data_IF_123482877206
#
_entry.id   IF_123482877206
#
_cell.length_a   1.000
_cell.length_b   1.000
_cell.length_c   1.000
_cell.angle_alpha   90.00
_cell.angle_beta   90.00
_cell.angle_gamma   90.00
#
_symmetry.space_group_name_H-M   'P 1'
#
loop_
_entity.id
_entity.type
_entity.pdbx_description
1 polymer ?
#
# COMPACT_ATOMS: atom_id res chain seq x y z
N UNK A 1 8.73 19.82 12.67
CA UNK A 1 9.18 18.09 12.74
C UNK A 1 10.83 17.89 12.64
N UNK A 2 11.29 16.88 13.39
CA UNK A 2 12.68 16.29 13.68
C UNK A 2 13.31 15.80 12.29
N UNK A 3 13.62 16.47 11.39
CA UNK A 3 14.37 16.08 10.67
C UNK A 3 15.70 15.11 10.18
N UNK A 4 16.28 15.42 11.70
CA UNK A 4 17.03 14.80 11.54
C UNK A 4 17.14 13.20 12.29
N UNK A 5 15.91 12.81 12.61
CA UNK A 5 15.24 11.54 13.38
C UNK A 5 14.78 11.22 11.81
N UNK A 6 14.13 11.68 10.75
CA UNK A 6 13.55 11.68 9.51
C UNK A 6 14.66 10.80 8.28
N UNK A 7 15.50 11.49 8.79
CA UNK A 7 16.92 10.76 7.45
C UNK A 7 18.15 9.92 8.57
N UNK A 8 18.01 10.04 9.63
CA UNK A 8 18.24 8.36 10.54
C UNK A 8 17.26 7.49 10.16
N UNK A 9 15.51 7.21 9.72
CA UNK A 9 14.94 6.79 9.44
C UNK A 9 15.01 6.23 8.06
N UNK A 10 15.33 7.08 7.03
CA UNK A 10 15.62 6.96 5.42
C UNK A 10 16.75 6.49 5.41
N UNK A 11 17.93 6.47 6.26
CA UNK A 11 19.25 5.89 6.10
C UNK A 11 19.33 4.46 6.70
N UNK A 12 18.49 3.60 6.65
CA UNK A 12 18.35 2.61 6.87
C UNK A 12 17.52 1.71 5.77
N UNK A 13 18.18 1.08 5.40
CA UNK A 13 17.23 -0.05 4.64
C UNK A 13 16.34 -0.83 5.19
N UNK A 14 15.04 -1.05 4.61
CA UNK A 14 13.85 -1.67 4.95
C UNK A 14 13.24 -2.45 3.72
N UNK A 15 13.58 -2.74 3.15
CA UNK A 15 13.19 -3.64 1.57
C UNK A 15 12.08 -5.43 2.02
N UNK A 16 11.31 -5.51 1.90
CA UNK A 16 10.11 -6.41 2.59
C UNK A 16 11.28 -7.74 2.70
N UNK A 17 10.87 -7.99 4.13
CA UNK A 17 11.84 -9.21 4.81
C UNK A 17 12.88 -8.95 5.09
N UNK A 18 12.73 -7.36 5.20
CA UNK A 18 14.56 -6.97 5.73
C UNK A 18 13.79 -5.96 6.52
N UNK A 19 13.01 -5.53 7.17
CA UNK A 19 12.56 -3.99 7.80
C UNK A 19 12.44 -4.28 9.01
N UNK A 20 13.26 -5.53 9.76
CA UNK A 20 13.13 -5.66 11.22
C UNK A 20 14.38 -4.78 11.87
N UNK A 21 15.26 -4.73 11.21
CA UNK A 21 16.48 -3.45 11.70
C UNK A 21 15.57 -2.04 11.59
N UNK A 22 14.81 -1.96 11.17
CA UNK A 22 14.28 -0.51 11.42
C UNK A 22 13.03 -0.93 12.43
N UNK A 23 12.51 -1.44 12.30
CA UNK A 23 11.71 -1.92 13.44
C UNK A 23 12.36 -1.76 14.96
N UNK A 24 13.20 -2.90 15.18
CA UNK A 24 13.79 -2.67 16.38
C UNK A 24 14.62 -1.04 16.47
N UNK A 25 15.01 -0.67 15.32
CA UNK A 25 15.30 0.70 15.73
C UNK A 25 14.44 1.89 15.97
N UNK A 26 13.26 2.37 15.76
CA UNK A 26 11.97 2.38 16.06
C UNK A 26 11.51 2.18 17.59
N UNK A 27 11.22 0.46 17.94
CA UNK A 27 11.42 0.48 18.63
C UNK A 27 12.22 1.38 20.06
N UNK A 28 12.92 1.19 20.21
CA UNK A 28 14.20 1.88 21.11
C UNK A 28 13.73 3.47 20.84
N UNK A 29 14.32 3.80 19.78
CA UNK A 29 14.15 5.35 19.29
C UNK A 29 13.04 6.19 19.61
N UNK A 30 11.92 5.65 19.21
CA UNK A 30 10.59 6.97 19.69
C UNK A 30 10.12 6.76 21.12
N UNK A 31 10.62 5.90 21.73
CA UNK A 31 10.61 6.29 23.51
C UNK A 31 11.51 6.80 24.21
N UNK A 32 13.02 6.76 23.43
CA UNK A 32 14.09 7.90 24.15
C UNK A 32 13.80 9.26 23.76
N UNK A 33 13.06 9.59 22.47
CA UNK A 33 12.79 11.32 22.33
C UNK A 33 10.99 11.21 22.98
N UNK A 34 10.34 10.62 22.87
CA UNK A 34 9.64 11.03 23.39
C UNK A 34 8.84 10.28 24.82
N UNK A 35 9.42 10.23 26.40
CA UNK A 35 9.42 9.07 27.16
C UNK A 35 7.84 8.70 27.62
N UNK A 36 6.55 9.85 26.61
CA UNK A 36 5.37 9.26 26.79
C UNK A 36 4.71 8.08 26.41
N UNK A 37 6.08 7.66 25.16
CA UNK A 37 5.40 6.95 24.20
C UNK A 37 6.44 5.45 24.75
N UNK A 38 4.75 4.54 24.70
CA UNK A 38 5.20 3.29 24.95
C UNK A 38 5.28 2.60 23.55
N UNK A 39 6.02 1.56 23.30
CA UNK A 39 5.95 0.24 22.43
C UNK A 39 5.37 -0.96 22.75
N UNK A 40 4.79 -1.82 21.58
CA UNK A 40 4.44 -2.96 21.65
C UNK A 40 4.35 -4.11 20.67
N UNK A 41 5.38 -4.89 20.57
CA UNK A 41 6.22 -5.52 19.77
C UNK A 41 5.01 -6.87 19.61
N UNK A 42 4.98 -7.55 18.45
CA UNK A 42 4.32 -8.60 17.95
C UNK A 42 5.25 -8.82 17.01
N UNK A 43 5.92 -10.05 17.52
CA UNK A 43 6.91 -10.89 16.17
C UNK A 43 5.20 -11.70 15.18
N UNK A 44 5.84 -11.31 13.58
CA UNK A 44 4.57 -11.49 12.67
C UNK A 44 5.58 -12.95 11.92
N UNK A 45 6.29 -13.78 12.11
CA UNK A 45 7.15 -14.51 11.32
C UNK A 45 8.38 -13.68 10.58
N UNK A 46 9.01 -15.03 9.52
CA UNK A 46 9.75 -14.59 8.61
C UNK A 46 10.75 -14.46 9.35
N UNK A 47 11.10 -12.94 10.68
CA UNK A 47 12.07 -12.83 10.99
C UNK A 47 11.36 -11.03 11.06
N UNK A 48 10.86 -10.63 11.14
CA UNK A 48 9.75 -9.28 11.25
C UNK A 48 8.57 -9.33 12.32
N UNK A 49 8.44 -7.94 12.18
CA UNK A 49 7.32 -7.60 13.47
C UNK A 49 6.97 -6.55 12.96
N UNK A 50 5.64 -6.08 13.40
CA UNK A 50 4.85 -5.05 13.77
C UNK A 50 4.99 -4.12 15.06
N UNK A 51 4.92 -3.18 14.96
CA UNK A 51 5.05 -2.29 16.57
C UNK A 51 4.03 -1.55 16.55
N UNK A 52 3.47 -1.84 17.65
CA UNK A 52 1.88 -0.60 18.35
C UNK A 52 2.75 0.09 19.27
N UNK A 53 2.93 1.77 19.10
CA UNK A 53 3.21 2.75 19.89
C UNK A 53 1.71 3.65 20.39
N UNK A 54 2.13 4.14 21.85
CA UNK A 54 0.94 4.51 22.64
C UNK A 54 1.29 5.55 23.16
N UNK A 55 0.68 6.46 24.14
CA UNK A 55 0.92 7.32 24.79
C UNK A 55 -0.47 7.34 25.94
N UNK A 56 -1.36 6.62 26.15
CA UNK A 56 -1.92 6.01 27.10
C UNK A 56 -0.98 5.80 28.37
N UNK A 57 -1.04 6.23 29.43
CA UNK A 57 -0.68 5.58 30.62
C UNK A 57 -1.34 4.24 31.03
N UNK A 58 -2.34 3.85 30.02
CA UNK A 58 -2.54 2.40 30.86
C UNK A 58 -2.47 1.58 30.89
N UNK A 59 -1.04 0.98 30.68
CA UNK A 59 -0.16 -0.68 30.83
C UNK A 59 -0.59 -0.84 29.94
N UNK A 60 -0.05 -2.61 30.15
CA UNK A 60 -0.89 -3.05 28.49
C UNK A 60 -2.17 -3.61 29.38
N UNK A 61 -3.18 -2.92 28.74
CA UNK A 61 -4.47 -3.22 28.45
C UNK A 61 -4.43 -4.12 26.84
N UNK A 62 -5.29 -5.20 26.97
CA UNK A 62 -5.80 -5.85 26.19
C UNK A 62 -6.51 -5.22 25.00
N UNK A 63 -7.16 -4.23 25.35
CA UNK A 63 -7.70 -3.23 24.17
C UNK A 63 -6.59 -1.95 23.48
N UNK A 64 -6.86 -2.38 22.51
CA UNK A 64 -6.80 -1.33 21.39
C UNK A 64 -7.15 0.29 21.77
N UNK A 65 -6.24 1.71 21.24
CA UNK A 65 -6.73 3.07 21.25
C UNK A 65 -8.12 2.80 20.53
N UNK A 66 -8.57 3.72 21.14
CA UNK A 66 -9.97 4.11 19.91
C UNK A 66 -9.46 4.41 18.56
N UNK A 67 -8.57 5.40 18.44
CA UNK A 67 -7.92 5.86 16.87
C UNK A 67 -6.75 5.06 16.85
N UNK A 68 -6.25 4.23 15.84
CA UNK A 68 -4.90 4.00 15.12
C UNK A 68 -4.80 4.37 14.02
N UNK A 69 -3.93 5.33 14.06
CA UNK A 69 -2.96 5.62 12.57
C UNK A 69 -2.17 4.41 12.40
N UNK A 70 -2.00 3.60 10.95
CA UNK A 70 -1.07 3.02 10.57
C UNK A 70 -0.36 3.17 9.28
N UNK A 71 0.67 2.59 9.02
CA UNK A 71 1.31 2.71 8.00
C UNK A 71 2.52 1.55 7.85
N UNK A 72 2.99 1.26 7.11
CA UNK A 72 4.07 0.42 6.42
C UNK A 72 5.70 0.37 6.76
N UNK A 73 6.06 -0.50 7.31
CA UNK A 73 8.00 -0.76 7.58
C UNK A 73 8.72 -0.50 6.37
N UNK A 74 8.13 -1.81 5.36
CA UNK A 74 8.87 -2.03 4.78
C UNK A 74 8.65 -1.27 3.22
N UNK A 75 9.65 -1.71 2.81
CA UNK A 75 9.78 -0.50 1.15
C UNK A 75 10.01 -1.52 -0.25
N UNK A 76 9.81 -0.98 -1.27
CA UNK A 76 9.92 -2.01 -2.71
C UNK A 76 11.70 -1.95 -3.32
N UNK A 77 12.30 -2.80 -3.16
CA UNK A 77 13.58 -2.74 -3.98
C UNK A 77 13.65 -1.76 -4.83
N UNK A 78 15.40 -1.23 -5.66
CA UNK A 78 15.70 -1.06 -4.96
C UNK A 78 15.98 0.08 -3.91
N UNK A 79 16.92 -0.06 -2.71
CA UNK A 79 17.33 1.05 -1.67
C UNK A 79 18.02 1.75 -2.29
N UNK A 80 17.97 3.28 -2.10
CA UNK A 80 18.91 4.25 -2.47
C UNK A 80 18.94 5.51 -1.35
N UNK A 81 19.68 5.76 -0.77
CA UNK A 81 19.99 6.20 -0.11
C UNK A 81 19.15 7.88 -0.03
N UNK A 82 18.75 8.47 1.01
CA UNK A 82 18.22 9.79 1.22
C UNK A 82 18.74 11.01 0.66
N UNK A 83 18.46 12.06 0.40
CA UNK A 83 18.91 13.13 -0.19
C UNK A 83 18.23 14.47 0.26
N UNK A 84 18.41 15.73 0.85
CA UNK A 84 17.77 16.66 1.79
C UNK A 84 18.69 17.84 0.59
N UNK A 85 17.20 18.32 -0.43
CA UNK A 85 17.82 19.76 -0.62
C UNK A 85 16.82 20.44 -0.97
N UNK A 86 17.22 21.96 -0.61
CA UNK A 86 16.69 23.07 -0.83
C UNK A 86 16.13 23.46 -2.23
N UNK A 87 14.58 23.87 -2.54
CA UNK A 87 14.28 23.97 -3.76
C UNK A 87 13.64 25.61 -3.63
N UNK A 88 13.39 26.46 -4.84
CA UNK A 88 12.78 27.30 -4.69
C UNK A 88 11.74 27.24 -5.81
N UNK A 89 10.78 28.12 -5.33
CA UNK A 89 9.78 28.31 -6.30
C UNK A 89 9.79 28.64 -8.05
N UNK A 90 9.24 27.67 -8.38
CA UNK A 90 9.69 27.67 -10.33
C UNK A 90 10.19 26.17 -10.24
N UNK A 91 10.86 25.52 -9.27
CA UNK A 91 11.97 24.40 -9.42
C UNK A 91 11.07 23.37 -10.26
N UNK A 92 11.58 22.29 -10.95
CA UNK A 92 10.43 21.04 -11.84
C UNK A 92 11.01 20.50 -10.92
N UNK A 93 10.19 19.59 -10.00
CA UNK A 93 10.15 18.47 -9.28
C UNK A 93 10.45 17.37 -10.00
N UNK A 94 10.75 16.02 -9.23
CA UNK A 94 11.17 14.61 -9.77
C UNK A 94 10.47 13.92 -11.19
N UNK A 95 8.70 14.01 -10.77
CA UNK A 95 7.91 13.82 -11.14
C UNK A 95 7.18 15.23 -12.50
N UNK A 96 8.25 15.70 -12.61
CA UNK A 96 7.92 16.80 -13.98
C UNK A 96 6.91 17.90 -13.50
N UNK A 97 6.47 18.38 -12.53
CA UNK A 97 5.77 19.48 -11.04
C UNK A 97 6.39 20.32 -11.25
N UNK A 98 5.97 21.81 -11.36
CA UNK A 98 6.50 22.66 -10.78
C UNK A 98 6.21 23.09 -9.09
N UNK A 99 6.98 23.61 -8.24
CA UNK A 99 6.89 24.12 -7.25
C UNK A 99 6.47 25.65 -7.14
N UNK A 100 5.42 25.66 -6.01
CA UNK A 100 4.56 27.03 -5.88
C UNK A 100 5.48 27.58 -4.88
N UNK A 101 6.39 27.21 -4.15
CA UNK A 101 7.32 28.02 -3.18
C UNK A 101 8.43 27.16 -3.35
N UNK A 102 9.16 28.05 -2.06
CA UNK A 102 10.29 27.14 -1.42
C UNK A 102 10.31 26.33 -0.34
N UNK A 103 10.72 25.10 -0.91
CA UNK A 103 10.37 24.17 -0.19
C UNK A 103 12.13 23.34 0.03
N UNK A 104 11.32 22.26 1.00
CA UNK A 104 12.91 20.75 1.41
C UNK A 104 12.37 19.67 0.24
N UNK A 105 13.19 19.51 -0.74
CA UNK A 105 12.85 18.34 -1.28
C UNK A 105 13.67 17.10 -1.02
N UNK A 106 13.07 15.80 0.23
CA UNK A 106 13.75 14.80 0.17
C UNK A 106 13.52 13.35 -0.62
N UNK A 107 14.73 13.24 -1.07
CA UNK A 107 14.63 11.89 -1.89
C UNK A 107 14.90 11.00 -1.30
N UNK A 108 14.51 9.73 -1.81
CA UNK A 108 14.88 8.14 -0.82
C UNK A 108 14.09 7.02 -1.21
N UNK A 109 14.61 6.09 -1.14
CA UNK A 109 13.91 4.62 -0.57
C UNK A 109 13.02 4.82 0.47
N UNK A 110 11.28 4.73 0.33
CA UNK A 110 10.52 5.40 1.21
C UNK A 110 9.87 6.31 1.80
N UNK A 111 10.70 7.52 1.30
CA UNK A 111 10.58 8.97 1.83
C UNK A 111 9.14 9.52 1.66
N UNK A 112 8.62 8.67 0.28
CA UNK A 112 6.87 8.78 0.32
C UNK A 112 6.16 7.52 0.28
N UNK A 113 6.50 6.58 -0.13
CA UNK A 113 6.53 4.75 0.48
C UNK A 113 7.14 4.03 1.11
N UNK A 114 6.88 4.13 2.51
CA UNK A 114 5.61 5.14 3.35
C UNK A 114 6.63 5.28 4.68
N UNK A 115 8.00 5.34 4.87
CA UNK A 115 8.55 6.27 6.02
C UNK A 115 8.29 7.56 6.00
N UNK A 116 7.86 8.37 5.15
CA UNK A 116 7.70 9.53 5.43
C UNK A 116 5.93 9.45 6.21
N UNK A 117 5.30 8.93 5.98
CA UNK A 117 3.82 8.56 6.06
C UNK A 117 3.77 8.47 8.11
N UNK A 118 4.46 7.22 8.36
CA UNK A 118 4.65 6.77 9.37
C UNK A 118 5.52 8.11 10.54
N UNK A 119 6.29 8.89 9.74
CA UNK A 119 6.98 9.91 10.52
C UNK A 119 6.10 10.90 10.58
N UNK A 120 5.04 10.85 10.21
CA UNK A 120 4.09 12.63 9.78
C UNK A 120 3.42 12.03 10.76
N UNK A 121 2.58 10.60 11.07
CA UNK A 121 1.84 10.24 11.82
C UNK A 121 2.59 10.34 13.59
N UNK A 122 3.82 9.94 13.35
CA UNK A 122 4.41 10.16 15.16
C UNK A 122 4.26 11.07 15.46
N UNK A 123 4.76 12.38 14.67
CA UNK A 123 5.08 13.42 14.46
C UNK A 123 4.07 14.07 15.13
N UNK A 124 2.43 13.89 14.88
CA UNK A 124 1.18 14.15 15.21
C UNK A 124 0.78 13.66 16.62
N UNK A 125 1.39 12.42 16.80
CA UNK A 125 0.78 11.76 18.16
C UNK A 125 1.70 12.13 18.79
N UNK A 126 3.00 12.56 19.01
CA UNK A 126 3.76 13.05 20.10
C UNK A 126 3.76 14.57 20.27
N UNK A 127 3.06 15.51 18.65
CA UNK A 127 2.47 16.84 19.49
C UNK A 127 1.37 16.75 20.27
N UNK A 128 0.51 16.12 20.08
CA UNK A 128 -0.74 15.91 20.78
C UNK A 128 -0.16 15.48 22.30
N UNK A 129 0.00 14.09 22.08
CA UNK A 129 0.97 13.93 23.80
C UNK A 129 1.33 14.76 24.73
N UNK A 130 2.14 15.76 23.95
CA UNK A 130 2.59 16.49 25.08
C UNK A 130 1.57 18.13 25.36
N UNK A 131 0.70 18.49 24.48
CA UNK A 131 -0.46 19.11 24.51
C UNK A 131 -1.26 18.72 25.11
N UNK A 132 -1.27 17.09 26.11
CA UNK A 132 -2.27 16.80 26.76
C UNK A 132 -1.76 17.16 28.22
N UNK A 133 -2.69 17.63 29.20
CA UNK A 133 -2.35 17.49 30.74
C UNK A 133 -3.20 16.35 31.53
N UNK A 134 -4.12 15.66 31.20
CA UNK A 134 -5.07 14.90 31.86
C UNK A 134 -4.23 13.11 31.60
N UNK A 135 -2.68 13.62 30.46
CA UNK A 135 -2.74 12.01 30.33
C UNK A 135 -3.32 11.01 29.59
N UNK A 136 -4.37 11.07 29.29
CA UNK A 136 -5.21 10.36 28.68
C UNK A 136 -5.45 10.80 27.19
N UNK A 137 -4.38 9.98 26.60
CA UNK A 137 -4.33 9.88 25.31
C UNK A 137 -5.39 8.18 24.58
N UNK A 138 -6.52 8.27 23.80
CA UNK A 138 -6.75 7.16 23.42
C UNK A 138 -6.81 6.73 21.63
N UNK A 139 -5.08 7.35 21.37
CA UNK A 139 -4.70 7.16 20.01
C UNK A 139 -3.39 6.25 20.36
N UNK A 140 -2.85 5.94 19.03
CA UNK A 140 -1.60 4.83 18.96
C UNK A 140 -1.32 4.98 17.45
N UNK A 141 0.38 4.64 17.19
CA UNK A 141 0.61 4.65 15.80
C UNK A 141 1.19 2.82 15.57
N UNK A 142 0.66 2.18 14.74
CA UNK A 142 0.26 0.94 14.41
C UNK A 142 1.83 0.61 13.27
N UNK A 143 3.07 0.22 13.07
CA UNK A 143 3.75 0.00 12.20
C UNK A 143 3.30 -1.66 11.60
N UNK A 144 3.16 -1.61 10.48
CA UNK A 144 3.19 -3.27 9.69
C UNK A 144 4.30 -2.99 8.99
N UNK A 145 4.21 -5.04 8.96
CA UNK A 145 5.66 -5.74 7.94
C UNK A 145 4.74 -5.73 6.86
N UNK A 146 5.46 -5.83 5.74
CA UNK A 146 5.20 -7.16 4.32
C UNK A 146 4.35 -6.27 3.78
N UNK A 147 3.38 -5.09 3.57
CA UNK A 147 2.69 -4.50 3.24
C UNK A 147 2.76 -4.67 1.39
N UNK A 148 4.17 -4.55 1.20
CA UNK A 148 4.60 -4.76 -0.28
C UNK A 148 4.48 -6.02 -0.93
N UNK A 149 4.48 -6.85 0.23
CA UNK A 149 4.39 -8.31 -0.45
C UNK A 149 3.18 -9.12 -0.05
N UNK A 150 1.87 -8.73 0.45
CA UNK A 150 0.89 -8.96 0.24
C UNK A 150 0.44 -8.93 1.93
N UNK A 151 0.74 -8.12 2.60
CA UNK A 151 0.11 -7.79 3.42
C UNK A 151 -0.09 -8.50 4.73
N UNK A 152 1.35 -9.21 4.64
CA UNK A 152 0.85 -10.56 5.74
C UNK A 152 1.39 -9.80 7.19
N UNK A 153 1.58 -8.63 7.75
CA UNK A 153 1.47 -8.18 9.41
C UNK A 153 0.43 -7.60 9.37
N UNK A 154 -0.35 -6.93 8.64
CA UNK A 154 -1.62 -6.68 8.48
C UNK A 154 -2.53 -7.64 8.93
N UNK A 155 -2.79 -8.35 8.22
CA UNK A 155 -3.30 -10.18 8.10
C UNK A 155 -3.17 -10.46 9.48
N UNK A 156 -1.80 -10.79 9.95
CA UNK A 156 -1.04 -11.03 11.34
C UNK A 156 -2.02 -10.65 12.49
N UNK A 157 -1.73 -8.74 12.09
CA UNK A 157 -2.22 -8.04 13.21
C UNK A 157 -3.81 -8.18 13.74
N UNK A 158 -4.60 -8.21 12.43
CA UNK A 158 -6.15 -8.23 12.38
C UNK A 158 -6.25 -9.53 12.75
N UNK A 159 -5.62 -10.74 12.57
CA UNK A 159 -5.70 -11.92 13.10
C UNK A 159 -5.79 -12.12 15.00
N UNK A 160 -4.51 -11.86 15.57
CA UNK A 160 -4.26 -11.73 16.60
C UNK A 160 -4.65 -10.50 17.74
N UNK A 161 -5.31 -9.73 17.39
CA UNK A 161 -5.53 -8.42 18.19
C UNK A 161 -6.81 -8.05 17.87
N UNK A 162 -7.38 -7.38 19.16
CA UNK A 162 -9.10 -7.34 19.21
C UNK A 162 -9.44 -5.78 17.88
N UNK A 163 -10.16 -5.66 17.49
CA UNK A 163 -10.19 -4.87 16.84
C UNK A 163 -10.50 -3.19 17.97
N UNK A 164 -10.86 -1.93 16.89
CA UNK A 164 -10.94 -1.05 17.46
C UNK A 164 -12.17 -0.10 16.27
N UNK A 165 -12.43 1.30 16.96
CA UNK A 165 -13.43 2.01 16.29
C UNK A 165 -12.57 2.69 15.30
N UNK A 166 -11.51 3.48 15.01
CA UNK A 166 -11.37 4.11 13.92
C UNK A 166 -9.35 3.61 13.46
N UNK A 167 -9.47 3.46 12.30
CA UNK A 167 -8.28 3.37 11.74
C UNK A 167 -7.98 3.97 10.49
N UNK A 168 -6.45 4.64 10.41
CA UNK A 168 -6.27 5.87 9.36
C UNK A 168 -4.81 5.13 8.79
N UNK A 169 -4.95 4.93 7.46
CA UNK A 169 -4.24 4.00 7.28
C UNK A 169 -2.94 5.34 6.34
N UNK A 170 -1.98 5.40 6.66
CA UNK A 170 -0.94 6.16 5.89
C UNK A 170 -0.93 5.73 4.45
N UNK A 171 -0.69 6.41 3.30
CA UNK A 171 -0.44 6.24 2.40
C UNK A 171 0.17 7.12 0.92
N UNK A 172 0.17 7.51 0.44
CA UNK A 172 1.30 8.33 -0.72
C UNK A 172 -0.51 8.58 -1.41
N UNK A 173 -1.18 9.61 -1.08
CA UNK A 173 -2.61 10.20 -1.46
C UNK A 173 -2.20 11.67 -1.48
N UNK A 174 -1.31 12.05 -1.70
CA UNK A 174 -1.03 14.03 -2.17
C UNK A 174 -1.86 14.92 -0.64
N UNK A 175 -2.22 14.30 0.38
CA UNK A 175 -2.56 14.79 1.47
C UNK A 175 -4.47 15.19 1.61
N UNK A 176 -4.78 14.05 0.08
CA UNK A 176 -6.17 13.76 0.07
C UNK A 176 -6.81 12.36 0.83
N UNK A 177 -7.89 12.54 1.13
CA UNK A 177 -8.55 11.08 2.07
C UNK A 177 -9.04 10.44 0.72
N UNK A 178 -9.11 9.02 0.64
CA UNK A 178 -9.52 8.08 -0.32
C UNK A 178 -11.00 8.25 -0.40
N UNK A 179 -11.89 8.40 -0.94
CA UNK A 179 -13.33 8.34 -0.96
C UNK A 179 -13.35 6.75 -1.36
N UNK A 180 -12.70 5.96 -1.91
CA UNK A 180 -12.45 4.49 -2.58
C UNK A 180 -11.62 4.11 -2.99
N UNK A 181 -11.32 3.03 -3.17
CA UNK A 181 -10.14 1.95 -3.87
C UNK A 181 -10.34 1.20 -5.19
N UNK A 182 -10.08 0.44 -5.87
CA UNK A 182 -10.12 -0.35 -6.38
C UNK A 182 -9.68 -1.87 -5.96
N UNK A 183 -10.24 -2.50 -6.38
CA UNK A 183 -9.65 -3.97 -5.84
C UNK A 183 -8.63 -4.69 -6.79
N UNK A 184 -8.63 -6.14 -6.44
CA UNK A 184 -7.12 -6.42 -7.24
C UNK A 184 -8.07 -7.74 -7.51
N UNK A 185 -7.54 -8.71 -8.97
CA UNK A 185 -7.64 -10.31 -8.97
C UNK A 185 -6.24 -10.44 -9.66
N UNK A 186 -5.84 -11.69 -9.08
CA UNK A 186 -5.02 -12.22 -9.51
C UNK A 186 -5.21 -13.73 -9.77
N UNK A 187 -4.24 -14.25 -11.27
CA UNK A 187 -4.66 -15.55 -11.60
C UNK A 187 -3.43 -16.13 -12.11
N UNK A 188 -2.48 -16.99 -12.20
CA UNK A 188 -2.54 -17.95 -12.75
C UNK A 188 -2.83 -18.78 -13.87
N UNK A 189 -2.53 -18.11 -14.91
CA UNK A 189 -3.03 -18.84 -16.48
C UNK A 189 -2.11 -20.32 -17.05
N UNK A 190 -2.44 -21.06 -17.22
CA UNK A 190 -1.42 -22.01 -17.63
C UNK A 190 -1.91 -22.70 -19.13
N UNK A 191 -1.76 -22.55 -20.36
CA UNK A 191 -2.09 -22.74 -21.31
C UNK A 191 -1.36 -23.63 -22.04
N UNK A 192 -2.23 -25.43 -22.38
CA UNK A 192 -1.84 -26.63 -22.59
C UNK A 192 -1.75 -26.34 -24.38
N UNK A 193 -0.85 -27.23 -25.21
CA UNK A 193 -0.52 -27.22 -26.76
C UNK A 193 -0.15 -28.51 -26.84
N UNK A 194 0.04 -28.70 -28.02
CA UNK A 194 0.77 -30.27 -28.73
C UNK A 194 1.84 -29.86 -29.13
N UNK A 195 3.08 -30.38 -28.93
CA UNK A 195 4.25 -29.98 -29.34
C UNK A 195 3.80 -31.04 -30.85
N UNK A 196 4.32 -30.71 -31.87
CA UNK A 196 5.13 -30.54 -33.12
C UNK A 196 6.16 -29.87 -33.98
N UNK A 197 6.40 -30.57 -35.03
CA UNK A 197 7.71 -29.44 -36.02
C UNK A 197 6.73 -28.56 -36.57
N UNK A 198 7.61 -26.98 -36.20
CA UNK A 198 6.96 -26.25 -37.25
C UNK A 198 6.05 -25.82 -38.56
N UNK A 199 6.93 -26.97 -39.14
CA UNK A 199 6.78 -26.93 -40.71
C UNK A 199 5.44 -27.77 -40.72
N UNK A 200 4.90 -27.99 -39.72
CA UNK A 200 3.81 -29.32 -39.94
C UNK A 200 2.54 -29.04 -38.83
N UNK A 201 2.37 -27.92 -38.83
CA UNK A 201 1.62 -27.62 -37.74
C UNK A 201 0.19 -28.13 -37.65
N UNK A 202 -0.33 -28.96 -38.63
CA UNK A 202 -1.84 -29.72 -38.62
C UNK A 202 -1.09 -30.87 -37.56
N UNK A 203 -0.42 -30.90 -37.09
CA UNK A 203 -0.05 -32.51 -36.36
C UNK A 203 -0.33 -32.13 -34.74
N UNK A 204 -0.16 -30.46 -34.30
CA UNK A 204 -0.37 -30.01 -33.74
C UNK A 204 -1.43 -28.82 -33.32
N UNK A 205 -0.83 -28.11 -31.91
CA UNK A 205 -1.46 -26.75 -31.32
C UNK A 205 -0.49 -26.45 -30.48
N UNK A 206 -0.38 -24.58 -31.15
CA UNK A 206 0.68 -24.21 -30.12
C UNK A 206 0.03 -23.03 -29.24
N UNK A 207 0.53 -23.53 -27.86
CA UNK A 207 -0.33 -22.61 -26.50
C UNK A 207 -0.05 -20.96 -27.01
N UNK A 208 1.04 -20.84 -28.10
CA UNK A 208 1.29 -19.40 -27.77
C UNK A 208 0.14 -18.60 -29.08
N UNK A 209 -0.31 -19.69 -29.69
CA UNK A 209 -1.53 -19.01 -30.49
C UNK A 209 -2.76 -19.23 -29.44
N UNK A 210 -2.79 -20.11 -28.99
CA UNK A 210 -3.87 -20.21 -27.62
C UNK A 210 -3.56 -18.89 -26.95
N UNK A 211 -2.69 -18.55 -26.48
CA UNK A 211 -2.55 -17.19 -25.80
C UNK A 211 -2.85 -16.09 -26.34
N UNK A 212 -2.73 -15.88 -27.66
CA UNK A 212 -2.88 -14.38 -28.77
C UNK A 212 -4.95 -14.54 -28.58
N UNK A 213 -5.31 -15.74 -28.72
CA UNK A 213 -6.89 -15.80 -28.93
C UNK A 213 -7.17 -15.53 -27.72
N UNK A 214 -6.77 -16.07 -26.12
CA UNK A 214 -7.35 -15.34 -24.75
C UNK A 214 -6.90 -14.37 -24.70
N UNK A 215 -6.02 -13.59 -25.32
CA UNK A 215 -5.97 -12.07 -25.19
C UNK A 215 -6.95 -11.41 -26.13
N UNK A 216 -7.21 -11.67 -27.22
CA UNK A 216 -8.03 -10.93 -28.03
C UNK A 216 -9.48 -11.16 -27.72
N UNK A 217 -9.77 -12.20 -26.80
CA UNK A 217 -11.15 -12.71 -26.25
C UNK A 217 -11.32 -11.24 -24.64
N UNK A 218 -10.22 -11.35 -24.19
CA UNK A 218 -10.55 -10.53 -23.10
C UNK A 218 -10.64 -8.93 -23.64
N UNK A 219 -9.45 -8.82 -24.77
CA UNK A 219 -9.52 -7.23 -24.66
C UNK A 219 -11.23 -7.25 -25.67
N UNK A 220 -11.90 -7.54 -26.04
CA UNK A 220 -13.16 -7.88 -26.62
C UNK A 220 -14.08 -7.82 -25.65
N UNK A 221 -13.86 -7.95 -24.18
CA UNK A 221 -14.94 -7.78 -23.44
C UNK A 221 -14.86 -5.93 -22.40
N UNK A 222 -16.63 -5.87 -22.70
CA UNK A 222 -16.82 -4.57 -22.32
C UNK A 222 -17.15 -4.75 -20.64
N UNK A 223 -16.26 -4.60 -20.26
CA UNK A 223 -16.35 -3.91 -18.67
C UNK A 223 -17.14 -2.78 -18.43
N UNK A 224 -17.66 -2.93 -17.05
CA UNK A 224 -18.41 -1.78 -16.89
C UNK A 224 -17.86 -0.82 -16.11
N UNK A 225 -17.72 0.57 -17.04
CA UNK A 225 -16.99 1.47 -16.06
C UNK A 225 -17.97 2.05 -14.64
N UNK A 226 -17.10 2.67 -13.91
CA UNK A 226 -17.73 2.84 -12.41
C UNK A 226 -17.98 3.82 -12.42
N UNK A 227 -18.67 4.46 -12.14
CA UNK A 227 -18.95 6.03 -11.60
C UNK A 227 -17.78 7.04 -10.89
N UNK A 228 -16.95 6.13 -9.84
CA UNK A 228 -16.22 6.53 -8.60
C UNK A 228 -14.77 6.28 -9.26
N UNK A 229 -14.79 4.62 -9.56
CA UNK A 229 -13.43 4.24 -9.76
C UNK A 229 -13.08 4.13 -11.53
N UNK A 230 -13.87 4.64 -11.96
CA UNK A 230 -13.76 4.31 -13.45
C UNK A 230 -13.39 2.98 -14.07
N UNK A 231 -12.89 2.74 -15.52
CA UNK A 231 -12.91 1.88 -15.93
C UNK A 231 -12.15 0.31 -15.28
N UNK A 232 -11.81 -1.12 -15.42
CA UNK A 232 -11.25 -1.67 -15.20
C UNK A 232 -10.25 -1.83 -15.85
N UNK A 233 -9.08 -2.28 -15.28
CA UNK A 233 -7.81 -2.37 -16.24
C UNK A 233 -6.96 -3.74 -15.73
N UNK A 234 -6.24 -4.13 -16.42
CA UNK A 234 -5.45 -5.56 -16.49
C UNK A 234 -4.16 -5.54 -16.86
N UNK A 235 -3.22 -6.14 -16.06
CA UNK A 235 -2.06 -6.72 -16.46
C UNK A 235 -1.59 -7.73 -17.22
N UNK A 236 -0.51 -8.21 -18.19
CA UNK A 236 0.04 -9.11 -17.65
C UNK A 236 1.41 -9.42 -17.65
N UNK A 237 1.68 -10.18 -16.44
CA UNK A 237 3.05 -10.53 -16.25
C UNK A 237 3.56 -11.76 -15.81
N UNK A 238 5.35 -12.28 -15.75
CA UNK A 238 5.54 -13.42 -15.76
C UNK A 238 5.02 -14.10 -16.75
N UNK A 239 5.23 -13.78 -18.34
CA UNK A 239 5.02 -14.59 -19.49
C UNK A 239 6.13 -15.45 -19.86
N UNK A 240 6.04 -16.92 -19.65
CA UNK A 240 6.99 -17.98 -20.38
C UNK A 240 6.19 -18.66 -21.29
N UNK A 241 7.32 -18.82 -22.21
CA UNK A 241 7.03 -20.19 -23.21
C UNK A 241 8.11 -20.92 -23.09
N UNK A 242 8.70 -22.15 -22.79
CA UNK A 242 10.20 -22.65 -23.25
C UNK A 242 10.57 -23.41 -24.21
N UNK A 243 9.98 -23.37 -25.46
CA UNK A 243 10.11 -24.16 -26.52
C UNK A 243 11.00 -23.64 -27.54
N UNK A 244 11.84 -24.63 -28.23
CA UNK A 244 12.63 -23.85 -29.09
C UNK A 244 11.54 -23.26 -30.54
N UNK A 245 12.24 -22.58 -31.46
CA UNK A 245 11.42 -21.65 -32.54
C UNK A 245 10.71 -22.62 -33.33
N UNK A 246 11.30 -23.46 -33.43
CA UNK A 246 11.04 -24.80 -34.80
C UNK A 246 9.69 -26.13 -34.37
N UNK A 247 9.54 -25.75 -32.47
CA UNK A 247 8.57 -26.64 -32.29
C UNK A 247 7.20 -25.52 -31.62
N UNK A 248 6.44 -26.12 -31.89
CA UNK A 248 4.63 -25.23 -31.39
C UNK A 248 5.72 -25.97 -29.91
N UNK A 249 4.71 -24.49 -29.64
CA UNK A 249 4.91 -24.84 -28.11
C UNK A 249 4.04 -25.43 -27.12
N UNK A 250 4.15 -26.62 -26.55
CA UNK A 250 3.61 -27.58 -25.72
C UNK A 250 2.94 -26.74 -24.24
N UNK A 251 3.70 -25.81 -23.89
CA UNK A 251 2.89 -25.51 -22.90
C UNK A 251 3.21 -23.49 -22.93
N UNK A 252 2.65 -22.75 -22.54
CA UNK A 252 2.90 -21.33 -21.96
C UNK A 252 2.04 -20.67 -20.18
N UNK A 253 2.70 -20.49 -19.76
CA UNK A 253 2.18 -19.65 -18.91
C UNK A 253 2.09 -18.33 -18.23
N UNK A 254 1.49 -17.50 -17.39
CA UNK A 254 1.46 -15.70 -17.57
C UNK A 254 0.66 -16.06 -16.00
N UNK A 255 0.95 -14.60 -15.38
CA UNK A 255 0.10 -13.89 -14.36
C UNK A 255 -0.94 -12.80 -15.08
N UNK A 256 -2.04 -13.03 -14.58
CA UNK A 256 -2.85 -11.77 -14.84
C UNK A 256 -3.35 -11.24 -13.85
N UNK A 257 -3.35 -9.82 -13.78
CA UNK A 257 -3.55 -9.07 -12.59
C UNK A 257 -4.88 -7.98 -12.93
N UNK A 258 -5.96 -8.23 -12.44
CA UNK A 258 -6.51 -7.15 -13.04
C UNK A 258 -7.04 -6.30 -11.60
N UNK A 259 -6.97 -4.57 -11.65
CA UNK A 259 -7.52 -3.71 -11.28
C UNK A 259 -8.90 -3.03 -11.21
N UNK A 260 -10.17 -3.90 -10.22
CA UNK A 260 -11.20 -4.02 -10.40
C UNK A 260 -12.02 -2.86 -9.86
N UNK A 261 -13.26 -2.93 -10.11
CA UNK A 261 -14.26 -1.61 -10.12
C UNK A 261 -15.54 -2.17 -8.91
N UNK A 262 -16.44 -1.33 -8.21
CA UNK A 262 -17.87 -1.77 -7.49
C UNK A 262 -18.43 -2.66 -8.87
N UNK A 263 -18.47 -1.65 -9.97
CA UNK A 263 -19.36 -1.99 -11.01
C UNK A 263 -18.33 -4.03 -11.98
N UNK A 264 -17.65 -4.23 -11.75
CA UNK A 264 -16.81 -5.10 -12.48
C UNK A 264 -16.03 -6.37 -11.67
N UNK A 265 -16.21 -5.95 -10.47
CA UNK A 265 -15.04 -7.12 -9.40
C UNK A 265 -15.78 -8.25 -9.85
N UNK A 266 -17.41 -8.85 -9.68
CA UNK A 266 -18.09 -9.78 -10.14
C UNK A 266 -17.90 -10.23 -11.43
N UNK A 267 -18.08 -9.52 -12.40
CA UNK A 267 -18.31 -9.83 -13.65
C UNK A 267 -16.39 -10.57 -14.10
N UNK A 268 -15.78 -9.76 -13.32
CA UNK A 268 -14.17 -10.36 -13.97
C UNK A 268 -13.56 -11.84 -13.32
N UNK A 269 -14.43 -12.39 -11.94
CA UNK A 269 -14.78 -13.42 -11.51
C UNK A 269 -15.20 -14.37 -12.86
N UNK A 270 -16.46 -14.05 -13.01
CA UNK A 270 -17.55 -15.06 -14.39
C UNK A 270 -16.61 -15.25 -15.47
N UNK A 271 -15.91 -14.41 -15.73
CA UNK A 271 -15.46 -14.15 -17.13
C UNK A 271 -14.12 -14.92 -17.01
N UNK A 272 -13.25 -15.09 -16.31
CA UNK A 272 -11.95 -15.83 -15.93
C UNK A 272 -12.38 -17.27 -15.72
N UNK A 273 -13.68 -17.44 -15.04
CA UNK A 273 -14.39 -18.44 -15.17
C UNK A 273 -14.77 -19.43 -16.32
N UNK A 274 -15.24 -18.64 -17.25
CA UNK A 274 -16.15 -18.85 -18.58
C UNK A 274 -14.64 -18.94 -19.79
N UNK A 275 -13.43 -18.18 -18.95
CA UNK A 275 -12.35 -18.72 -20.12
C UNK A 275 -11.90 -19.92 -20.06
N UNK A 276 -12.04 -20.54 -18.93
CA UNK A 276 -11.48 -21.70 -18.72
C UNK A 276 -11.84 -23.23 -20.10
N UNK A 277 -10.82 -23.76 -20.37
CA UNK A 277 -11.28 -24.68 -21.30
C UNK A 277 -10.33 -25.85 -21.06
N UNK A 278 -10.62 -26.83 -21.45
CA UNK A 278 -9.42 -28.38 -21.56
C UNK A 278 -7.58 -28.10 -21.79
N UNK A 279 -7.62 -27.01 -22.53
CA UNK A 279 -6.52 -26.58 -22.80
C UNK A 279 -6.03 -25.38 -21.61
N UNK A 280 -7.24 -24.63 -21.22
CA UNK A 280 -6.84 -23.39 -20.27
C UNK A 280 -7.00 -23.71 -18.84
N UNK A 281 -5.89 -23.61 -18.05
CA UNK A 281 -5.96 -23.32 -16.46
C UNK A 281 -5.81 -22.42 -15.99
N UNK A 282 -6.72 -22.07 -15.19
CA UNK A 282 -6.98 -20.70 -14.74
C UNK A 282 -7.19 -20.79 -12.84
N UNK A 283 -5.98 -20.09 -12.67
CA UNK A 283 -6.16 -20.29 -10.91
C UNK A 283 -6.46 -18.99 -10.33
N UNK A 284 -6.49 -19.26 -9.29
CA UNK A 284 -6.78 -17.44 -8.48
C UNK A 284 -6.01 -17.60 -7.50
N UNK A 285 -5.02 -16.72 -7.10
CA UNK A 285 -4.43 -16.51 -5.98
C UNK A 285 -4.16 -15.44 -5.28
N UNK A 286 -5.31 -14.56 -4.97
CA UNK A 286 -5.44 -13.30 -4.20
C UNK A 286 -6.52 -12.54 -5.03
N UNK A 287 -6.22 -11.64 -4.24
CA UNK A 287 -7.21 -10.03 -4.80
C UNK A 287 -7.89 -9.48 -2.94
N UNK A 288 -8.36 -8.45 -3.56
CA UNK A 288 -8.95 -7.55 -2.24
C UNK A 288 -10.25 -7.11 -3.81
N UNK A 289 -11.59 -7.22 -2.74
CA UNK A 289 -12.81 -6.34 -3.10
C UNK A 289 -12.05 -4.96 -3.63
N UNK A 290 -13.07 -4.45 -4.40
CA UNK A 290 -13.11 -2.81 -4.49
C UNK A 290 -13.78 -2.32 -2.88
N UNK A 291 -13.22 -0.93 -2.28
CA UNK A 291 -13.64 -0.59 -0.77
C UNK A 291 -14.00 1.13 -0.59
N UNK A 292 -14.63 1.11 -0.27
CA UNK A 292 -15.45 2.32 0.44
C UNK A 292 -14.40 3.19 1.34
N UNK A 293 -14.10 4.00 1.37
CA UNK A 293 -13.66 4.87 3.65
C UNK A 293 -14.43 5.42 3.83
N UNK A 294 -13.81 5.73 4.74
CA UNK A 294 -15.07 6.93 5.97
C UNK A 294 -13.90 7.96 5.56
N UNK A 295 -14.55 9.03 5.32
CA UNK A 295 -13.38 10.60 5.16
C UNK A 295 -14.14 11.55 6.00
N UNK A 296 -13.89 12.30 6.69
CA UNK A 296 -13.93 13.17 7.22
C UNK A 296 -14.06 15.29 6.59
N UNK A 297 -14.82 15.86 7.06
CA UNK A 297 -15.25 17.28 6.35
C UNK A 297 -14.23 17.48 6.86
N UNK A 298 -13.15 18.95 5.41
CA UNK A 298 -12.57 19.80 5.63
C UNK A 298 -11.07 19.51 5.11
N UNK A 299 -11.42 18.26 4.22
CA UNK A 299 -10.11 17.57 3.77
C UNK A 299 -10.40 17.01 2.77
N UNK A 300 -10.01 17.24 1.08
CA UNK A 300 -10.68 17.33 -0.18
C UNK A 300 -10.09 15.68 -0.24
N UNK A 301 -11.22 15.25 -1.20
CA UNK A 301 -11.07 13.61 -1.55
C UNK A 301 -10.91 12.95 -3.06
N UNK A 302 -10.85 12.18 -3.05
CA UNK A 302 -10.38 11.39 -4.29
C UNK A 302 -10.29 9.93 -4.10
N UNK A 303 -10.76 8.89 -5.35
CA UNK A 303 -10.44 7.86 -5.18
C UNK A 303 -8.91 7.04 -5.59
N UNK A 304 -8.57 6.19 -5.79
CA UNK A 304 -7.49 5.90 -5.88
C UNK A 304 -7.57 4.36 -6.76
N UNK A 305 -6.48 3.75 -7.34
CA UNK A 305 -6.49 2.37 -8.19
C UNK A 305 -5.01 1.79 -7.59
N UNK A 306 -4.68 1.73 -6.32
CA UNK A 306 -3.99 1.04 -5.92
C UNK A 306 -4.58 0.81 -4.34
N UNK A 307 -3.72 -0.48 -4.09
CA UNK A 307 -4.27 -1.57 -2.60
C UNK A 307 -3.91 -0.58 -1.21
N UNK A 308 -3.89 -0.92 0.10
CA UNK A 308 -3.36 -0.80 0.66
C UNK A 308 -3.65 -2.13 1.82
N UNK A 309 -3.44 -1.63 3.55
CA UNK A 309 -3.36 -2.83 4.43
C UNK A 309 -4.95 -2.20 4.86
N UNK A 310 -5.96 -1.49 4.66
CA UNK A 310 -7.32 -1.13 4.91
C UNK A 310 -7.90 -2.63 4.64
N UNK A 311 -7.98 -3.16 3.85
CA UNK A 311 -8.71 -4.42 3.48
C UNK A 311 -8.55 -5.09 4.18
N UNK A 312 -7.14 -5.30 4.87
CA UNK A 312 -6.97 -6.65 5.56
C UNK A 312 -7.39 -6.51 7.41
N UNK A 313 -7.46 -5.13 7.90
CA UNK A 313 -7.87 -4.61 8.85
C UNK A 313 -9.52 -4.50 9.63
N UNK A 314 -9.71 -5.40 9.04
CA UNK A 314 -11.37 -5.66 9.32
C UNK A 314 -11.82 -5.46 10.57
N UNK A 315 -11.33 -5.52 11.69
CA UNK A 315 -12.06 -5.46 13.10
C UNK A 315 -11.94 -3.64 13.27
N UNK A 316 -11.55 -2.95 12.36
CA UNK A 316 -11.97 -1.38 13.24
C UNK A 316 -13.59 -1.21 12.11
N UNK A 317 -13.83 -0.45 12.83
CA UNK A 317 -15.44 -0.09 12.79
C UNK A 317 -15.07 1.16 11.54
N UNK A 318 -14.43 2.11 11.35
CA UNK A 318 -14.54 3.24 10.54
C UNK A 318 -12.73 2.96 9.90
N UNK A 319 -12.79 2.88 8.76
CA UNK A 319 -11.68 3.09 8.07
C UNK A 319 -11.52 4.02 7.09
N UNK A 320 -10.06 4.57 6.71
CA UNK A 320 -9.85 6.06 6.27
C UNK A 320 -8.07 5.88 5.82
N UNK A 321 -7.74 6.25 4.85
CA UNK A 321 -6.50 6.30 4.28
C UNK A 321 -6.34 7.32 3.46
N UNK A 322 -5.57 8.07 4.03
CA UNK A 322 -4.63 9.12 3.29
C UNK A 322 -3.33 9.64 4.21
N UNK A 323 -2.65 10.38 3.50
CA UNK A 323 -0.80 10.81 3.42
C UNK A 323 -0.25 11.77 2.60
N UNK A 324 1.00 11.84 2.53
CA UNK A 324 1.57 12.90 2.10
C UNK A 324 2.09 12.37 1.25
N UNK A 325 2.79 12.97 -0.41
CA UNK A 325 3.49 12.23 -1.36
C UNK A 325 2.48 11.99 -2.45
N UNK A 326 2.85 11.74 -3.32
CA UNK A 326 2.25 10.78 -4.35
C UNK A 326 2.49 9.91 -4.74
N UNK A 327 1.46 8.82 -5.68
CA UNK A 327 1.57 7.37 -5.79
C UNK A 327 2.10 7.03 -7.30
N UNK A 328 2.24 8.46 -8.03
CA UNK A 328 2.95 8.70 -8.86
C UNK A 328 4.71 8.60 -9.14
N UNK A 329 5.44 8.89 -7.94
CA UNK A 329 6.80 8.77 -7.82
C UNK A 329 7.26 7.51 -6.71
N UNK A 330 6.13 6.45 -6.17
CA UNK A 330 6.48 5.69 -5.32
C UNK A 330 6.77 4.48 -5.94
N UNK A 331 7.69 3.48 -5.45
CA UNK A 331 8.31 2.48 -6.82
C UNK A 331 8.98 2.86 -7.38
N UNK A 332 9.25 4.26 -7.81
CA UNK A 332 10.31 4.52 -9.17
C UNK A 332 11.75 5.15 -8.29
N UNK A 333 12.90 5.18 -9.19
CA UNK A 333 14.07 5.63 -8.50
C UNK A 333 13.80 7.22 -8.62
N UNK A 334 12.79 7.89 -8.98
CA UNK A 334 12.26 9.63 -8.59
C UNK A 334 11.48 9.67 -7.29
N UNK A 335 11.51 8.91 -6.41
CA UNK A 335 10.61 8.87 -4.69
C UNK A 335 10.86 9.91 -4.31
N UNK A 336 9.96 10.71 -3.87
CA UNK A 336 10.43 12.14 -3.13
C UNK A 336 9.13 12.06 -2.12
N UNK A 337 9.32 13.05 -1.38
CA UNK A 337 8.41 13.95 -0.66
C UNK A 337 8.91 15.35 -0.57
N UNK A 338 7.79 16.29 -0.38
CA UNK A 338 8.29 17.93 0.34
C UNK A 338 8.23 17.85 1.70
N UNK A 339 8.67 18.39 2.41
CA UNK A 339 8.54 18.91 3.81
C UNK A 339 7.40 19.46 3.99
N UNK A 340 6.56 20.53 3.06
CA UNK A 340 5.54 21.12 3.44
C UNK A 340 4.55 19.95 3.24
N UNK A 341 4.50 18.54 2.50
CA UNK A 341 3.45 17.77 2.61
C UNK A 341 3.61 16.72 3.81
N UNK A 342 4.80 16.58 4.16
CA UNK A 342 4.98 16.22 5.79
C UNK A 342 4.27 16.83 7.13
N UNK A 343 4.59 18.29 6.51
CA UNK A 343 3.90 19.17 8.16
C UNK A 343 2.34 19.16 7.65
N UNK A 344 1.94 19.38 6.41
CA UNK A 344 0.33 19.45 6.23
C UNK A 344 0.04 17.93 6.65
N UNK A 345 0.62 16.94 6.51
CA UNK A 345 -0.19 15.93 6.97
C UNK A 345 -0.02 15.74 8.57
N UNK A 346 1.07 16.18 8.87
CA UNK A 346 1.24 15.82 10.49
C UNK A 346 0.07 17.18 11.11
N UNK A 347 -0.26 17.97 10.58
CA UNK A 347 -1.39 19.08 10.99
C UNK A 347 -2.66 18.38 11.21
N UNK A 348 -2.84 17.66 9.63
CA UNK A 348 -3.75 16.76 9.05
C UNK A 348 -4.64 15.49 10.32
N UNK A 349 -3.42 15.09 10.51
CA UNK A 349 -3.46 13.90 11.42
C UNK A 349 -3.62 14.20 12.99
N UNK A 350 -3.11 15.65 13.46
CA UNK A 350 -3.65 16.26 14.67
C UNK A 350 -4.99 16.41 14.58
N UNK A 351 -5.49 17.60 13.54
CA UNK A 351 -6.64 17.56 13.16
C UNK A 351 -7.70 16.54 13.61
N UNK A 352 -7.58 15.30 12.75
CA UNK A 352 -8.18 14.05 12.58
C UNK A 352 -8.32 13.57 14.17
N UNK A 353 -7.42 13.36 14.88
CA UNK A 353 -7.36 12.64 16.21
C UNK A 353 -8.16 13.47 17.15
N UNK A 354 -8.02 15.01 17.27
CA UNK A 354 -8.57 15.79 17.54
C UNK A 354 -10.20 15.85 17.67
N UNK A 355 -10.74 15.90 16.44
CA UNK A 355 -11.74 15.76 15.78
C UNK A 355 -12.80 14.40 16.27
N UNK A 356 -12.23 13.48 16.30
CA UNK A 356 -12.54 11.91 16.90
C UNK A 356 -12.46 11.52 18.31
N UNK A 357 -11.91 12.44 18.81
CA UNK A 357 -11.35 12.39 20.27
C UNK A 357 -12.34 12.77 21.15
N UNK A 358 -12.94 14.20 20.58
CA UNK A 358 -13.35 15.11 21.33
C UNK A 358 -15.22 15.65 20.90
N UNK A 359 -15.37 14.49 19.89
CA UNK A 359 -16.31 14.58 19.65
C UNK A 359 -16.50 16.11 18.08
N UNK A 360 -15.50 16.55 18.22
CA UNK A 360 -16.27 18.30 17.49
C UNK A 360 -16.03 17.63 15.41
N UNK A 361 -16.71 16.38 15.57
CA UNK A 361 -17.29 16.19 14.40
C UNK A 361 -18.68 16.77 13.83
#
# INVERSE_FOLDING_TARGET
MNLDLFKEILDMESTSGQERRLAEFLERRFPEIDPKCTCTRYEVGDGTLNLLFRWDNAGMTSRLPKVVLCSHLDTVPPYFAPQFRKINAGETLPDGKITEQDDLLITGRGSCDAKGQFFSMWSACSSLASESTSGETDFGLLLLSGEETGSFGAKAFDRDCPGSEYLIVGEPTDNLMVSASKGTKSYSVTIRGKACHSGYPELGHSAVETFVEFVEKLRSIDFPEDAVLGPTTWNIGKLSSDNPQNILSPELSFRLYFRTTFASDVMVQEVMEQMRSQDIDIEAFGGDTPMRYTTFDGIGTKPVAFGSDTPRMNKFTHRSLCGPGSIFVAHTPREYVLLSDLEKAQFQYETLLKNILYNEL
#
